data_IF_378961350385
#
_entry.id   IF_378961350385
#
_cell.length_a   1.000
_cell.length_b   1.000
_cell.length_c   1.000
_cell.angle_alpha   90.00
_cell.angle_beta   90.00
_cell.angle_gamma   90.00
#
_symmetry.space_group_name_H-M   'P 1'
#
loop_
_entity.id
_entity.type
_entity.pdbx_description
1 polymer ?
#
# COMPACT_ATOMS: atom_id res chain seq x y z
N UNK A 1 0.44 -78.58 7.12
CA UNK A 1 2.19 -78.34 7.88
C UNK A 1 1.71 -76.71 8.04
N UNK A 2 2.38 -76.09 9.49
CA UNK A 2 1.81 -75.44 10.59
C UNK A 2 2.86 -73.67 9.64
N UNK A 3 2.32 -72.54 9.94
CA UNK A 3 2.09 -71.93 11.18
C UNK A 3 1.63 -70.41 11.09
N UNK A 4 1.34 -70.25 12.86
CA UNK A 4 1.30 -69.10 13.48
C UNK A 4 0.96 -67.67 12.68
N UNK A 5 0.34 -66.52 13.90
CA UNK A 5 -0.10 -66.09 14.74
C UNK A 5 -0.97 -64.79 14.69
N UNK A 6 -1.79 -64.73 15.01
CA UNK A 6 -2.68 -63.68 16.49
C UNK A 6 -1.37 -62.85 16.62
N UNK A 7 -2.21 -61.36 17.18
CA UNK A 7 -3.63 -61.35 17.96
C UNK A 7 -3.59 -59.89 17.67
N UNK A 8 -4.97 -59.01 17.85
CA UNK A 8 -5.44 -57.87 18.05
C UNK A 8 -5.85 -57.72 20.21
N UNK A 9 -5.01 -56.86 20.46
CA UNK A 9 -5.82 -56.24 21.64
C UNK A 9 -6.31 -55.17 22.30
N UNK A 10 -7.93 -54.74 22.48
CA UNK A 10 -8.47 -53.58 22.78
C UNK A 10 -7.79 -53.51 24.77
N UNK A 11 -8.00 -52.18 25.33
CA UNK A 11 -8.10 -51.54 26.51
C UNK A 11 -7.98 -50.36 26.82
N UNK A 12 -9.46 -49.67 27.11
CA UNK A 12 -9.38 -48.24 27.87
C UNK A 12 -8.81 -48.30 29.16
N UNK A 13 -8.97 -47.00 30.10
CA UNK A 13 -8.52 -45.52 29.82
C UNK A 13 -7.89 -45.26 31.09
N UNK A 14 -7.30 -44.76 31.57
CA UNK A 14 -6.25 -44.15 32.83
C UNK A 14 -6.64 -42.66 32.80
N UNK A 15 -7.01 -41.76 34.01
CA UNK A 15 -7.59 -40.96 34.78
C UNK A 15 -6.45 -40.66 35.75
N UNK A 16 -5.58 -39.40 36.23
CA UNK A 16 -4.78 -39.11 37.14
C UNK A 16 -4.77 -37.51 37.25
N UNK A 17 -5.23 -36.94 38.17
CA UNK A 17 -5.04 -35.65 39.05
C UNK A 17 -4.23 -35.78 39.73
N UNK A 18 -3.31 -34.84 39.72
CA UNK A 18 -2.45 -34.67 40.76
C UNK A 18 -1.54 -33.10 41.11
N UNK A 19 -2.01 -32.15 41.85
CA UNK A 19 -1.69 -31.00 42.25
C UNK A 19 -0.48 -30.97 43.41
N UNK A 20 0.12 -29.70 42.27
CA UNK A 20 1.42 -29.34 43.35
C UNK A 20 1.59 -27.83 43.43
N UNK A 21 1.25 -27.47 44.89
CA UNK A 21 0.99 -26.44 45.26
C UNK A 21 1.92 -25.63 46.12
N UNK A 22 2.45 -24.65 45.36
CA UNK A 22 4.04 -23.66 46.01
C UNK A 22 3.43 -22.19 46.38
N UNK A 23 3.07 -22.15 48.21
CA UNK A 23 2.35 -21.01 48.28
C UNK A 23 4.07 -19.87 49.14
N UNK A 24 3.73 -18.76 49.25
CA UNK A 24 4.39 -17.98 49.78
C UNK A 24 5.22 -16.66 49.07
N UNK A 25 5.19 -15.49 49.75
CA UNK A 25 4.57 -14.85 50.90
C UNK A 25 3.72 -13.44 49.88
N UNK A 26 2.88 -13.20 50.87
CA UNK A 26 2.14 -11.67 51.22
C UNK A 26 3.17 -10.50 51.20
N UNK A 27 3.24 -9.68 50.14
CA UNK A 27 4.35 -8.68 50.61
C UNK A 27 3.29 -6.95 50.40
N UNK A 28 2.51 -7.27 51.30
CA UNK A 28 1.90 -5.82 51.48
C UNK A 28 2.89 -4.81 51.60
N UNK A 29 2.84 -4.02 50.28
CA UNK A 29 3.59 -3.13 49.56
C UNK A 29 2.26 -1.94 49.18
N UNK A 30 2.03 -1.05 50.33
CA UNK A 30 1.18 0.46 49.91
C UNK A 30 2.07 1.06 49.15
N UNK A 31 2.32 0.65 48.00
CA UNK A 31 2.78 1.56 46.65
C UNK A 31 2.35 2.80 46.38
N UNK A 32 2.49 3.50 47.22
CA UNK A 32 1.98 5.63 46.80
C UNK A 32 1.66 5.41 45.43
N UNK A 33 0.69 5.75 45.30
CA UNK A 33 -0.14 6.47 43.82
C UNK A 33 0.56 7.32 43.01
N UNK A 34 1.84 6.52 42.64
CA UNK A 34 2.58 7.55 41.20
C UNK A 34 1.47 7.48 40.00
N UNK A 35 0.39 8.42 40.47
CA UNK A 35 -0.64 8.37 39.04
C UNK A 35 0.79 8.15 37.69
N UNK A 36 0.31 7.22 36.99
CA UNK A 36 0.94 6.41 36.20
C UNK A 36 0.60 6.99 34.58
N UNK A 37 1.24 8.68 34.69
CA UNK A 37 0.40 9.19 33.45
C UNK A 37 0.25 8.66 32.28
N UNK A 38 -0.91 8.64 32.46
CA UNK A 38 -1.63 7.31 31.06
C UNK A 38 -0.64 8.04 29.36
N UNK A 39 -0.57 7.49 28.75
CA UNK A 39 0.90 8.22 27.86
C UNK A 39 -0.63 8.77 26.52
N UNK A 40 0.23 9.74 26.47
CA UNK A 40 -0.03 11.00 25.73
C UNK A 40 -0.24 10.88 24.30
N UNK A 41 0.37 10.03 24.09
CA UNK A 41 0.85 9.65 22.36
C UNK A 41 0.10 7.98 22.09
N UNK A 42 -0.61 7.80 21.37
CA UNK A 42 -1.12 6.31 20.76
C UNK A 42 -0.78 6.10 19.54
N UNK A 43 -0.82 4.31 19.58
CA UNK A 43 -0.34 3.91 18.22
C UNK A 43 -1.79 3.56 17.25
N UNK A 44 -1.92 3.98 16.30
CA UNK A 44 -2.96 3.19 15.53
C UNK A 44 -2.78 1.72 14.76
N UNK A 45 -4.08 0.97 14.31
CA UNK A 45 -4.12 -0.05 13.53
C UNK A 45 -3.11 0.38 12.41
N UNK A 46 -3.30 1.46 11.48
CA UNK A 46 -2.33 1.73 10.11
C UNK A 46 -1.11 2.16 11.01
N UNK A 47 -0.32 2.05 12.17
CA UNK A 47 0.55 2.38 12.67
C UNK A 47 1.27 3.65 12.62
N UNK A 48 0.08 4.67 12.58
CA UNK A 48 0.41 5.92 12.84
C UNK A 48 0.08 6.61 14.00
N UNK A 49 1.05 7.29 14.73
CA UNK A 49 0.89 7.69 15.98
C UNK A 49 0.09 9.32 16.20
N UNK A 50 -0.26 9.36 17.09
CA UNK A 50 -1.02 9.99 17.69
C UNK A 50 -0.89 11.02 19.02
N UNK A 51 -0.97 12.36 19.16
CA UNK A 51 -1.10 12.86 20.46
C UNK A 51 -2.27 13.00 20.68
N UNK A 52 -2.89 13.26 21.84
CA UNK A 52 -3.93 13.20 22.55
C UNK A 52 -4.63 14.05 23.38
N UNK A 53 -2.98 14.94 24.42
CA UNK A 53 -2.95 15.49 25.40
C UNK A 53 -4.08 17.19 25.25
N UNK A 54 -4.90 17.36 24.15
CA UNK A 54 -5.79 18.04 23.78
C UNK A 54 -6.92 17.75 23.79
N UNK A 55 -7.13 16.07 24.19
CA UNK A 55 -8.45 15.96 24.40
C UNK A 55 -8.89 15.83 25.49
N UNK A 56 -10.01 16.16 25.71
CA UNK A 56 -10.93 15.45 27.06
C UNK A 56 -10.12 14.41 27.67
N UNK A 57 -10.84 14.22 28.80
CA UNK A 57 -10.57 12.36 29.66
C UNK A 57 -11.16 11.20 28.99
N UNK A 58 -12.63 12.10 28.60
CA UNK A 58 -13.83 10.84 28.48
C UNK A 58 -12.70 10.65 26.66
N UNK A 59 -13.10 11.31 25.72
CA UNK A 59 -12.36 11.38 24.32
C UNK A 59 -10.91 10.64 24.50
N UNK A 60 -10.03 10.58 25.21
CA UNK A 60 -8.82 9.75 25.09
C UNK A 60 -9.24 8.29 25.72
N UNK A 61 -9.81 8.31 26.45
CA UNK A 61 -10.53 6.70 27.04
C UNK A 61 -10.67 6.15 25.85
N UNK A 62 -12.04 6.86 25.14
CA UNK A 62 -12.55 5.96 23.51
C UNK A 62 -11.53 5.54 23.04
N UNK A 63 -10.49 7.29 22.69
CA UNK A 63 -9.83 7.11 21.14
C UNK A 63 -8.34 5.44 21.52
N UNK A 64 -8.21 5.27 23.04
CA UNK A 64 -7.38 4.36 23.35
C UNK A 64 -8.02 3.09 23.68
N UNK A 65 -9.51 2.41 23.55
CA UNK A 65 -10.17 1.50 23.51
C UNK A 65 -10.11 1.53 22.16
N UNK A 66 -10.95 2.19 21.03
CA UNK A 66 -10.72 2.12 19.61
C UNK A 66 -9.29 1.46 18.91
N UNK A 67 -8.10 2.09 19.46
CA UNK A 67 -7.19 1.79 19.07
C UNK A 67 -6.65 0.76 19.49
N UNK A 68 -6.71 -0.31 20.63
CA UNK A 68 -6.37 -1.16 21.37
C UNK A 68 -6.88 -2.39 21.04
N UNK A 69 -8.73 -1.96 20.74
CA UNK A 69 -9.52 -3.01 20.39
C UNK A 69 -9.86 -2.61 19.46
N UNK A 70 -9.26 -2.68 17.94
CA UNK A 70 -9.97 -2.01 16.81
C UNK A 70 -10.62 -2.74 16.14
N UNK A 71 -12.53 -1.97 15.59
CA UNK A 71 -13.29 -2.94 15.53
C UNK A 71 -13.04 -3.64 14.45
N UNK A 72 -13.60 -4.83 13.95
CA UNK A 72 -13.63 -5.60 12.88
C UNK A 72 -14.66 -5.35 11.98
N UNK A 73 -14.07 -4.20 11.04
CA UNK A 73 -14.40 -3.34 9.67
C UNK A 73 -14.23 -3.84 8.55
N UNK A 74 -14.60 -3.93 7.83
CA UNK A 74 -14.35 -3.57 6.26
C UNK A 74 -15.50 -2.35 5.62
N UNK A 75 -14.88 -1.86 4.49
CA UNK A 75 -15.40 -0.97 3.78
C UNK A 75 -16.25 -1.83 3.00
N UNK A 76 -17.38 -1.49 2.16
CA UNK A 76 -18.21 -2.04 1.58
C UNK A 76 -18.23 -1.26 0.35
N UNK A 77 -19.06 -0.32 0.76
CA UNK A 77 -19.30 0.92 -0.45
C UNK A 77 -18.77 2.60 -0.10
N UNK A 78 -18.73 3.03 -0.87
CA UNK A 78 -18.77 4.56 -0.64
C UNK A 78 -19.30 5.58 -2.11
N UNK A 79 -20.04 6.33 -2.06
CA UNK A 79 -20.06 7.30 -3.14
C UNK A 79 -20.03 8.84 -2.25
N UNK A 80 -20.27 9.74 -3.55
CA UNK A 80 -20.73 11.10 -3.28
C UNK A 80 -21.87 11.31 -3.41
N UNK A 81 -22.34 11.96 -2.86
CA UNK A 81 -23.73 12.37 -3.10
C UNK A 81 -24.28 13.68 -2.06
N UNK A 82 -24.04 14.96 -3.72
CA UNK A 82 -24.12 15.89 -3.18
C UNK A 82 -22.78 16.34 -2.45
N UNK A 83 -22.75 17.59 -1.63
CA UNK A 83 -21.73 17.33 -0.38
C UNK A 83 -21.22 16.93 0.35
N UNK A 84 -21.71 15.17 0.58
CA UNK A 84 -21.33 13.97 1.43
C UNK A 84 -21.03 12.81 0.55
N UNK A 85 -19.39 12.57 0.99
CA UNK A 85 -19.53 11.38 1.14
C UNK A 85 -20.05 10.51 2.18
N UNK A 86 -20.04 9.11 1.64
CA UNK A 86 -20.99 8.20 2.66
C UNK A 86 -19.97 6.97 2.40
N UNK A 87 -19.32 6.30 3.48
CA UNK A 87 -18.80 5.37 3.52
C UNK A 87 -19.49 4.41 4.15
N UNK A 88 -20.12 3.17 3.82
CA UNK A 88 -20.92 2.09 4.36
C UNK A 88 -19.44 0.95 4.87
N UNK A 89 -20.22 0.47 6.00
CA UNK A 89 -18.96 -0.37 6.48
C UNK A 89 -19.59 -2.21 7.24
N UNK A 90 -18.85 -2.98 6.96
CA UNK A 90 -19.46 -4.37 7.40
C UNK A 90 -19.31 -4.54 8.82
N UNK A 91 -20.13 -4.24 9.64
CA UNK A 91 -20.39 -5.08 11.43
C UNK A 91 -21.39 -5.82 11.13
N UNK A 92 -21.50 -6.29 12.61
CA UNK A 92 -22.59 -7.16 12.97
C UNK A 92 -23.96 -6.19 12.53
N UNK A 93 -24.16 -5.16 12.45
CA UNK A 93 -25.11 -4.36 11.84
C UNK A 93 -24.20 -3.12 10.94
N UNK A 94 -24.58 -2.77 9.56
CA UNK A 94 -23.86 -2.06 8.71
C UNK A 94 -24.06 -0.80 9.90
N UNK A 95 -22.89 0.08 9.25
CA UNK A 95 -22.37 1.64 9.65
C UNK A 95 -22.23 2.53 8.55
N UNK A 96 -22.65 3.58 8.72
CA UNK A 96 -22.42 4.38 7.63
C UNK A 96 -21.68 5.74 8.41
N UNK A 97 -20.80 5.93 7.65
CA UNK A 97 -20.27 7.57 7.91
C UNK A 97 -20.55 8.86 7.08
N UNK A 98 -20.81 9.54 7.51
CA UNK A 98 -20.98 10.70 6.63
C UNK A 98 -19.95 11.86 6.63
N UNK A 99 -19.09 12.28 6.13
CA UNK A 99 -18.10 13.27 5.76
C UNK A 99 -18.51 14.38 4.84
N UNK A 100 -19.33 15.39 5.34
CA UNK A 100 -19.91 16.44 4.28
C UNK A 100 -18.70 18.20 4.27
N UNK A 101 -18.77 18.47 3.21
CA UNK A 101 -18.38 20.09 3.01
C UNK A 101 -18.95 20.82 4.12
N UNK A 102 -18.08 22.27 4.42
CA UNK A 102 -18.73 23.07 5.86
C UNK A 102 -20.68 23.58 5.44
N UNK A 103 -20.81 23.08 3.90
CA UNK A 103 -21.96 24.20 3.51
C UNK A 103 -23.35 22.84 3.29
N UNK A 104 -22.62 21.51 3.76
CA UNK A 104 -23.59 20.47 3.74
C UNK A 104 -24.45 20.15 4.82
N UNK A 105 -25.26 19.17 4.34
CA UNK A 105 -26.06 18.59 5.79
C UNK A 105 -25.47 18.28 6.46
N UNK A 106 -24.71 17.67 6.64
CA UNK A 106 -22.88 17.04 7.18
C UNK A 106 -22.00 17.73 7.35
N UNK A 107 -22.03 19.07 8.03
CA UNK A 107 -20.68 19.98 7.75
C UNK A 107 -19.30 19.28 8.98
N UNK A 108 -19.93 18.35 9.83
CA UNK A 108 -19.03 17.49 10.55
C UNK A 108 -19.09 16.12 10.67
N UNK A 109 -18.32 15.34 10.56
CA UNK A 109 -18.64 13.83 10.14
C UNK A 109 -19.06 13.22 11.48
N UNK A 110 -20.25 12.24 10.81
CA UNK A 110 -21.55 11.62 11.39
C UNK A 110 -21.66 10.20 11.26
N UNK A 111 -21.61 9.44 12.51
CA UNK A 111 -21.97 7.54 12.29
C UNK A 111 -23.28 7.76 12.58
N UNK A 112 -23.48 6.67 11.81
CA UNK A 112 -25.04 5.82 12.34
C UNK A 112 -24.95 5.32 13.76
N UNK A 113 -23.87 5.08 14.24
CA UNK A 113 -23.94 4.15 15.69
C UNK A 113 -24.56 5.61 16.89
N UNK A 114 -25.11 6.47 16.72
CA UNK A 114 -26.01 6.75 17.12
C UNK A 114 -25.28 7.69 18.24
N UNK A 115 -23.88 7.91 18.61
CA UNK A 115 -22.68 8.69 19.49
C UNK A 115 -23.07 10.18 19.41
N UNK A 116 -23.48 10.86 19.96
CA UNK A 116 -23.84 11.66 19.75
C UNK A 116 -22.82 13.19 20.27
N UNK A 117 -21.66 12.81 20.89
CA UNK A 117 -20.73 13.67 22.01
C UNK A 117 -19.37 12.84 21.56
N UNK A 118 -18.70 13.33 20.78
CA UNK A 118 -17.21 13.31 20.39
C UNK A 118 -17.07 12.25 19.31
N UNK A 119 -16.09 12.02 19.01
CA UNK A 119 -15.49 10.68 17.74
C UNK A 119 -16.04 9.40 18.38
N UNK A 120 -17.08 8.17 17.48
CA UNK A 120 -17.15 7.23 17.87
C UNK A 120 -15.71 6.20 17.50
N UNK A 121 -15.68 4.80 17.91
CA UNK A 121 -14.72 3.78 16.85
C UNK A 121 -14.61 3.84 15.86
N UNK A 122 -15.77 3.79 15.05
CA UNK A 122 -16.17 3.68 13.73
C UNK A 122 -15.48 4.73 12.86
N UNK A 123 -15.84 5.95 13.53
CA UNK A 123 -15.20 7.57 13.17
C UNK A 123 -14.05 7.07 13.10
N UNK A 124 -13.08 7.29 14.54
CA UNK A 124 -11.65 6.97 14.36
C UNK A 124 -11.09 5.93 13.68
N UNK A 125 -11.78 4.81 13.59
CA UNK A 125 -10.92 4.11 12.41
C UNK A 125 -11.05 4.43 11.18
N UNK A 126 -12.51 5.01 10.50
CA UNK A 126 -12.52 5.87 9.05
C UNK A 126 -11.12 6.34 9.15
N UNK A 127 -11.11 7.66 9.75
CA UNK A 127 -10.05 8.80 9.73
C UNK A 127 -9.08 8.63 9.76
N UNK A 128 -8.38 7.54 10.47
CA UNK A 128 -6.90 6.98 10.68
C UNK A 128 -7.08 6.09 9.04
N UNK A 129 -7.74 5.05 8.56
CA UNK A 129 -7.51 4.56 7.18
C UNK A 129 -7.09 5.80 6.22
N UNK A 130 -7.85 7.03 6.48
CA UNK A 130 -8.29 8.47 4.99
C UNK A 130 -6.70 8.55 5.60
N UNK A 131 -6.50 9.35 6.68
CA UNK A 131 -5.30 9.91 7.00
C UNK A 131 -4.15 9.06 6.26
N UNK A 132 -3.87 7.16 6.72
CA UNK A 132 -2.86 7.00 5.85
C UNK A 132 -2.68 7.00 4.52
N UNK A 133 -3.87 7.32 3.54
CA UNK A 133 -3.97 7.57 2.25
C UNK A 133 -3.74 8.80 1.95
N UNK A 134 -3.82 9.52 2.61
CA UNK A 134 -4.12 11.16 2.29
C UNK A 134 -3.15 11.98 2.65
N UNK A 135 -2.34 11.67 3.70
CA UNK A 135 -1.02 11.85 4.20
C UNK A 135 0.54 11.73 2.98
N UNK A 136 0.94 12.25 2.58
CA UNK A 136 1.91 11.54 1.61
C UNK A 136 3.38 12.14 2.63
N UNK A 137 3.09 13.50 3.28
CA UNK A 137 4.31 13.94 3.67
C UNK A 137 4.56 13.52 5.37
N UNK A 138 3.75 12.26 5.53
CA UNK A 138 4.04 12.31 7.22
C UNK A 138 4.85 11.63 7.47
N UNK A 139 5.81 12.27 8.41
CA UNK A 139 6.86 11.36 8.79
C UNK A 139 6.58 10.36 9.71
N UNK A 140 6.67 9.34 9.72
CA UNK A 140 6.50 7.70 10.45
C UNK A 140 6.54 8.18 11.87
N UNK A 141 7.44 9.04 12.70
CA UNK A 141 8.50 9.36 13.84
C UNK A 141 7.70 10.35 14.27
N UNK A 142 7.12 10.95 13.58
CA UNK A 142 6.67 12.03 13.87
C UNK A 142 4.73 12.30 14.40
N UNK A 143 4.27 12.08 15.54
CA UNK A 143 2.71 11.88 15.67
C UNK A 143 2.33 12.85 15.50
N UNK A 144 1.05 12.78 14.99
CA UNK A 144 0.50 13.51 14.39
C UNK A 144 -1.02 13.99 15.50
N UNK A 145 -1.15 15.37 15.41
CA UNK A 145 -1.79 16.07 16.52
C UNK A 145 -3.95 15.49 15.88
N UNK A 146 -4.19 15.18 17.09
CA UNK A 146 -6.10 14.43 17.26
C UNK A 146 -6.54 15.96 17.47
N UNK A 147 -7.73 16.00 16.63
CA UNK A 147 -8.45 17.25 16.96
C UNK A 147 -9.84 16.58 17.90
N UNK A 148 -10.39 17.60 18.46
CA UNK A 148 -11.76 17.08 19.42
C UNK A 148 -12.54 16.38 18.30
N UNK A 149 -12.49 16.14 17.40
CA UNK A 149 -13.59 15.72 16.48
C UNK A 149 -12.76 14.01 15.72
N UNK A 150 -11.78 13.75 16.39
CA UNK A 150 -10.96 12.45 16.13
C UNK A 150 -10.44 12.55 14.41
N UNK A 151 -9.95 13.39 13.68
CA UNK A 151 -9.23 13.72 13.15
C UNK A 151 -7.82 14.51 13.11
N UNK A 152 -6.66 13.88 12.30
CA UNK A 152 -5.49 14.61 12.11
C UNK A 152 -5.42 15.88 11.58
N UNK A 153 -5.02 17.06 12.43
CA UNK A 153 -4.95 18.17 12.56
C UNK A 153 -3.96 18.86 11.17
N UNK A 154 -2.86 17.73 10.57
CA UNK A 154 -2.15 17.91 9.70
C UNK A 154 -2.85 17.37 8.46
N UNK A 155 -3.89 16.55 8.77
CA UNK A 155 -4.75 16.29 7.18
C UNK A 155 -5.72 17.77 6.49
N UNK A 156 -5.77 18.59 7.79
CA UNK A 156 -6.94 19.68 7.55
C UNK A 156 -8.17 19.44 7.67
N UNK A 157 -9.25 19.76 6.41
CA UNK A 157 -10.53 18.96 6.38
C UNK A 157 -10.75 17.81 5.92
N UNK A 158 -11.50 17.16 6.33
CA UNK A 158 -11.95 15.38 6.03
C UNK A 158 -12.58 15.69 4.36
N UNK A 159 -13.12 16.12 4.56
CA UNK A 159 -13.88 16.62 3.11
C UNK A 159 -13.17 17.06 1.89
N UNK A 160 -12.55 18.20 2.41
CA UNK A 160 -11.50 18.91 1.28
C UNK A 160 -10.15 17.51 1.10
N UNK A 161 -9.58 17.03 2.18
CA UNK A 161 -8.95 16.24 1.61
C UNK A 161 -9.44 14.67 0.62
N UNK A 162 -10.40 14.36 0.66
CA UNK A 162 -11.28 12.80 -0.26
C UNK A 162 -10.97 13.55 -1.30
N UNK A 163 -11.49 15.68 -1.49
CA UNK A 163 -12.00 15.52 -2.63
C UNK A 163 -10.65 16.00 -3.54
N UNK A 164 -9.41 16.43 -2.68
CA UNK A 164 -8.14 16.52 -3.29
C UNK A 164 -7.44 15.25 -4.18
N UNK A 165 -8.05 14.43 -3.04
CA UNK A 165 -7.36 12.73 -3.32
C UNK A 165 -8.33 11.86 -4.66
N UNK A 166 -9.66 12.43 -4.64
CA UNK A 166 -10.23 11.78 -5.37
C UNK A 166 -10.90 10.60 -4.39
N UNK A 167 -12.25 10.26 -4.55
CA UNK A 167 -13.02 9.59 -4.09
C UNK A 167 -12.62 8.37 -4.69
N UNK A 168 -12.52 8.03 -5.97
CA UNK A 168 -12.10 6.46 -6.95
C UNK A 168 -10.48 6.05 -6.51
N UNK A 169 -10.20 7.16 -6.60
CA UNK A 169 -8.56 6.84 -6.56
C UNK A 169 -8.55 6.16 -4.44
N UNK A 170 -9.14 6.58 -3.92
CA UNK A 170 -8.97 6.55 -2.31
C UNK A 170 -9.72 5.33 -2.24
N UNK A 171 -10.62 4.97 -3.38
CA UNK A 171 -11.82 4.03 -2.72
C UNK A 171 -10.92 2.14 -2.91
N UNK A 172 -10.13 2.63 -4.39
CA UNK A 172 -8.89 1.74 -4.70
C UNK A 172 -8.17 1.39 -3.62
N UNK A 173 -7.26 2.18 -2.88
CA UNK A 173 -6.54 1.84 -1.98
C UNK A 173 -7.34 1.09 -0.59
N UNK A 174 -8.27 1.82 -0.14
CA UNK A 174 -9.12 1.87 0.75
C UNK A 174 -9.95 0.77 0.80
N UNK A 175 -9.83 -0.39 -0.59
CA UNK A 175 -11.03 -1.34 -1.08
C UNK A 175 -11.89 -1.58 -1.13
N UNK A 176 -12.28 -0.25 -1.11
CA UNK A 176 -14.05 0.18 -1.17
C UNK A 176 -14.84 0.37 -2.47
N UNK A 177 -15.74 -0.58 -2.51
CA UNK A 177 -16.44 -0.36 -4.14
C UNK A 177 -16.81 1.04 -4.53
N UNK A 178 -16.92 1.86 -5.12
CA UNK A 178 -17.86 2.98 -5.12
C UNK A 178 -19.32 2.67 -5.79
N UNK A 179 -20.23 3.77 -5.63
CA UNK A 179 -21.76 3.95 -6.17
C UNK A 179 -21.64 4.69 -6.50
N UNK A 180 -22.26 5.21 -8.00
CA UNK A 180 -22.77 6.12 -8.54
C UNK A 180 -24.50 6.25 -8.35
N UNK A 181 -24.67 7.52 -8.07
CA UNK A 181 -26.11 7.36 -7.45
C UNK A 181 -27.14 7.46 -9.04
N UNK A 182 -26.55 7.89 -10.32
CA UNK A 182 -26.70 7.63 -11.84
C UNK A 182 -27.06 6.80 -12.65
N UNK A 183 -26.37 5.77 -11.77
CA UNK A 183 -26.92 4.10 -12.71
C UNK A 183 -27.96 3.70 -11.98
N UNK A 184 -28.79 4.09 -12.61
CA UNK A 184 -30.21 3.92 -12.70
C UNK A 184 -30.84 2.41 -12.62
N UNK A 185 -31.10 1.87 -11.79
CA UNK A 185 -31.75 0.71 -11.80
C UNK A 185 -33.61 0.34 -12.25
N UNK A 186 -33.41 1.68 -13.70
CA UNK A 186 -34.31 1.72 -14.62
C UNK A 186 -34.30 1.53 -15.94
N UNK A 187 -33.44 0.24 -16.31
CA UNK A 187 -33.49 0.25 -17.61
C UNK A 187 -33.49 -1.63 -17.87
N UNK A 188 -35.09 -2.23 -17.97
CA UNK A 188 -34.57 -3.47 -18.38
C UNK A 188 -33.78 -3.39 -19.29
N UNK A 189 -32.50 -3.59 -19.84
CA UNK A 189 -31.91 -3.38 -21.28
C UNK A 189 -30.54 -4.17 -20.67
N UNK A 190 -30.49 -5.80 -20.64
CA UNK A 190 -29.79 -7.00 -20.35
C UNK A 190 -28.09 -6.62 -20.97
N UNK A 191 -27.95 -5.24 -20.86
CA UNK A 191 -26.35 -4.81 -21.38
C UNK A 191 -25.51 -3.94 -20.11
N UNK A 192 -26.50 -4.26 -18.94
CA UNK A 192 -25.22 -3.65 -17.98
C UNK A 192 -23.91 -4.21 -18.24
N UNK A 193 -23.26 -3.89 -18.69
CA UNK A 193 -21.60 -3.97 -18.72
C UNK A 193 -21.32 -3.36 -17.16
N UNK A 194 -21.82 -4.03 -16.28
CA UNK A 194 -21.43 -3.32 -15.23
C UNK A 194 -19.99 -3.88 -15.12
N UNK A 195 -18.93 -2.46 -15.62
CA UNK A 195 -17.66 -2.48 -15.56
C UNK A 195 -16.53 -3.31 -14.18
N UNK A 196 -16.34 -3.99 -14.81
CA UNK A 196 -15.35 -4.54 -13.42
C UNK A 196 -14.40 -3.96 -13.21
N UNK A 197 -14.35 -3.71 -11.64
CA UNK A 197 -13.33 -3.05 -10.82
C UNK A 197 -12.25 -3.26 -11.08
N UNK A 198 -11.20 -2.78 -11.94
CA UNK A 198 -9.81 -3.50 -12.51
C UNK A 198 -9.06 -3.58 -11.18
N UNK A 199 -9.03 -2.57 -10.63
CA UNK A 199 -8.40 -2.87 -9.04
C UNK A 199 -8.39 -4.17 -8.46
N UNK A 200 -10.08 -4.74 -8.33
CA UNK A 200 -10.36 -5.76 -7.99
C UNK A 200 -9.96 -6.90 -8.16
N UNK A 201 -9.81 -6.93 -10.12
CA UNK A 201 -9.40 -7.89 -10.58
C UNK A 201 -8.31 -8.59 -10.38
N UNK A 202 -7.17 -6.93 -10.26
CA UNK A 202 -6.00 -7.69 -10.20
C UNK A 202 -5.63 -8.10 -8.85
N UNK A 203 -6.05 -6.98 -7.09
CA UNK A 203 -6.01 -7.73 -6.20
C UNK A 203 -6.52 -9.41 -6.39
N UNK A 204 -7.63 -10.10 -7.06
CA UNK A 204 -7.90 -11.20 -7.42
C UNK A 204 -7.41 -12.30 -7.52
N UNK A 205 -6.17 -11.63 -8.88
CA UNK A 205 -5.42 -12.15 -9.80
C UNK A 205 -4.04 -12.55 -8.51
N UNK A 206 -3.91 -11.50 -8.24
CA UNK A 206 -2.43 -11.67 -6.94
C UNK A 206 -2.85 -12.31 -5.75
N UNK A 207 -4.19 -12.49 -4.99
CA UNK A 207 -4.98 -13.46 -4.04
C UNK A 207 -4.48 -15.05 -4.64
N UNK A 208 -5.08 -15.34 -5.97
CA UNK A 208 -5.24 -16.65 -6.48
C UNK A 208 -4.27 -17.13 -6.89
N UNK A 209 -2.97 -16.60 -7.62
CA UNK A 209 -1.29 -16.32 -8.09
C UNK A 209 -0.59 -17.05 -6.68
N UNK A 210 -1.01 -16.21 -5.83
CA UNK A 210 -0.05 -16.22 -4.01
C UNK A 210 -0.65 -17.87 -3.88
N UNK A 211 -1.59 -18.25 -3.95
CA UNK A 211 -2.02 -19.80 -3.56
C UNK A 211 -1.88 -20.53 -4.40
N UNK A 212 -1.92 -20.74 -5.30
CA UNK A 212 -1.25 -21.62 -6.65
C UNK A 212 0.09 -21.57 -6.67
N UNK A 213 0.79 -20.26 -5.89
CA UNK A 213 2.68 -20.59 -5.84
C UNK A 213 2.99 -19.89 -7.22
N UNK A 214 1.66 -19.02 -8.23
CA UNK A 214 2.35 -18.67 -9.11
C UNK A 214 2.61 -17.62 -9.41
N UNK A 215 3.43 -16.79 -10.46
CA UNK A 215 3.76 -15.55 -10.64
C UNK A 215 2.46 -14.47 -11.46
N UNK A 216 1.77 -13.85 -10.72
CA UNK A 216 0.53 -13.27 -10.83
C UNK A 216 0.46 -12.72 -12.52
N UNK A 217 1.57 -12.55 -12.90
CA UNK A 217 1.62 -12.17 -14.72
C UNK A 217 1.18 -13.18 -15.48
N UNK A 218 1.82 -14.33 -15.16
CA UNK A 218 1.40 -15.85 -15.50
C UNK A 218 -0.07 -16.65 -15.21
N UNK A 219 -0.93 -16.25 -13.85
CA UNK A 219 -1.58 -16.83 -13.42
C UNK A 219 -2.87 -17.05 -14.38
N UNK A 220 -3.18 -17.86 -15.16
CA UNK A 220 -4.71 -17.97 -15.49
C UNK A 220 -5.21 -16.70 -16.39
N UNK A 221 -4.02 -16.51 -17.02
CA UNK A 221 -4.20 -15.42 -18.51
C UNK A 221 -5.64 -15.32 -19.49
N UNK A 222 -6.34 -16.86 -19.55
CA UNK A 222 -7.25 -17.38 -19.54
C UNK A 222 -8.76 -16.42 -19.03
N UNK A 223 -8.56 -16.49 -17.54
CA UNK A 223 -9.18 -15.29 -16.99
C UNK A 223 -9.10 -13.95 -16.70
N UNK A 224 -8.17 -13.64 -17.02
CA UNK A 224 -7.27 -12.33 -16.14
C UNK A 224 -7.23 -11.20 -17.30
N UNK A 225 -6.88 -11.76 -18.12
CA UNK A 225 -6.64 -10.81 -19.73
C UNK A 225 -7.76 -9.96 -20.05
N UNK A 226 -8.72 -10.39 -20.32
CA UNK A 226 -10.35 -10.00 -20.40
C UNK A 226 -11.41 -10.79 -19.42
N UNK A 227 -11.40 -9.89 -18.37
CA UNK A 227 -12.37 -10.38 -17.37
C UNK A 227 -14.01 -10.39 -17.58
N UNK A 228 -14.56 -11.27 -17.68
CA UNK A 228 -15.89 -11.28 -17.76
C UNK A 228 -16.84 -11.38 -16.58
N UNK A 229 -17.83 -10.88 -16.30
CA UNK A 229 -18.64 -10.44 -15.08
C UNK A 229 -19.21 -11.85 -14.69
N UNK A 230 -19.81 -12.17 -16.04
CA UNK A 230 -20.34 -13.67 -15.76
C UNK A 230 -21.99 -13.40 -15.46
N UNK A 231 -22.93 -13.78 -15.85
CA UNK A 231 -24.40 -14.31 -15.19
C UNK A 231 -24.05 -14.83 -13.79
N UNK A 232 -23.37 -15.19 -13.60
CA UNK A 232 -23.37 -16.90 -12.56
C UNK A 232 -22.14 -16.56 -12.01
N UNK A 233 -22.13 -17.00 -10.64
CA UNK A 233 -20.95 -16.67 -9.66
C UNK A 233 -20.34 -17.87 -10.00
N UNK A 234 -20.65 -19.13 -9.88
CA UNK A 234 -20.61 -20.53 -10.42
C UNK A 234 -20.56 -20.96 -11.91
N UNK A 235 -19.22 -20.95 -12.01
CA UNK A 235 -18.18 -21.97 -13.18
C UNK A 235 -18.46 -23.06 -12.97
N UNK A 236 -19.60 -23.43 -13.88
CA UNK A 236 -19.27 -25.35 -13.71
C UNK A 236 -17.94 -25.78 -14.07
N UNK A 237 -16.87 -26.89 -13.00
CA UNK A 237 -15.99 -27.49 -14.44
C UNK A 237 -14.42 -26.05 -13.66
N UNK A 238 -14.53 -25.39 -13.50
CA UNK A 238 -13.81 -24.18 -13.08
C UNK A 238 -13.78 -23.69 -11.90
N UNK A 239 -13.20 -24.38 -10.49
CA UNK A 239 -13.15 -23.94 -9.58
C UNK A 239 -12.67 -22.37 -9.31
N UNK A 240 -11.50 -22.60 -9.43
CA UNK A 240 -10.68 -21.29 -9.75
C UNK A 240 -10.87 -19.49 -10.25
N UNK A 241 -11.69 -20.02 -11.31
CA UNK A 241 -12.59 -18.85 -11.78
C UNK A 241 -13.97 -18.59 -11.15
N UNK A 242 -14.49 -19.68 -9.91
CA UNK A 242 -15.71 -19.45 -9.25
C UNK A 242 -15.42 -18.85 -8.29
N UNK A 243 -14.32 -19.39 -7.53
CA UNK A 243 -13.92 -18.18 -6.36
C UNK A 243 -12.85 -17.02 -6.87
N UNK A 244 -12.83 -16.80 -8.01
CA UNK A 244 -12.21 -15.12 -8.79
C UNK A 244 -13.71 -14.64 -8.51
N UNK A 245 -15.13 -15.22 -9.58
CA UNK A 245 -16.26 -14.34 -9.20
C UNK A 245 -16.54 -14.12 -7.54
N UNK A 246 -16.60 -14.97 -6.88
CA UNK A 246 -16.80 -14.60 -5.42
C UNK A 246 -16.04 -13.66 -4.93
N UNK A 247 -14.55 -13.81 -5.20
CA UNK A 247 -13.92 -12.47 -4.83
C UNK A 247 -14.16 -11.04 -5.39
N UNK A 248 -14.73 -11.17 -5.86
CA UNK A 248 -15.09 -9.85 -7.20
C UNK A 248 -16.28 -9.04 -6.30
N UNK A 249 -17.94 -10.48 -6.09
CA UNK A 249 -19.49 -10.11 -5.61
C UNK A 249 -18.97 -9.85 -4.23
N UNK A 250 -18.57 -10.54 -3.54
CA UNK A 250 -18.53 -10.34 -2.09
C UNK A 250 -17.34 -10.05 -0.99
N UNK A 251 -17.43 -8.33 -0.68
CA UNK A 251 -16.46 -7.84 0.03
C UNK A 251 -15.62 -8.52 1.11
N UNK A 252 -16.84 -9.25 1.74
CA UNK A 252 -15.93 -9.82 3.36
C UNK A 252 -15.59 -11.16 2.66
N UNK A 253 -15.84 -11.98 1.91
CA UNK A 253 -15.32 -13.49 1.26
C UNK A 253 -13.77 -13.09 0.79
N UNK A 254 -13.70 -11.86 0.04
CA UNK A 254 -12.52 -11.03 -0.51
C UNK A 254 -11.21 -10.61 0.92
N UNK A 255 -12.01 -9.96 2.31
CA UNK A 255 -11.19 -9.87 2.94
C UNK A 255 -10.92 -11.05 4.04
N UNK A 256 -11.49 -11.51 3.96
CA UNK A 256 -11.33 -12.92 4.90
C UNK A 256 -10.14 -13.51 3.72
N UNK A 257 -9.88 -13.65 2.56
CA UNK A 257 -8.41 -14.14 1.69
C UNK A 257 -7.61 -13.72 1.95
N UNK A 258 -7.79 -11.99 2.15
CA UNK A 258 -6.52 -10.87 1.91
C UNK A 258 -6.09 -10.98 3.78
N UNK A 259 -6.83 -11.47 4.60
CA UNK A 259 -6.19 -11.67 5.84
C UNK A 259 -5.54 -13.05 6.41
N UNK A 260 -5.59 -13.81 5.66
CA UNK A 260 -5.13 -14.99 5.45
C UNK A 260 -3.91 -14.88 4.47
N UNK A 261 -3.80 -13.82 3.46
CA UNK A 261 -2.56 -13.44 2.33
C UNK A 261 -1.39 -13.28 3.40
N UNK A 262 0.23 -13.90 2.97
CA UNK A 262 1.43 -14.09 3.63
C UNK A 262 1.91 -12.50 3.63
N UNK A 263 2.65 -12.35 4.58
CA UNK A 263 3.32 -10.42 4.48
C UNK A 263 4.45 -11.30 3.02
N UNK A 264 4.73 -12.02 3.01
CA UNK A 264 5.18 -12.42 1.57
C UNK A 264 4.75 -12.43 0.50
N UNK A 265 3.34 -12.48 0.31
CA UNK A 265 2.55 -12.29 -1.10
C UNK A 265 2.71 -11.33 -1.64
N UNK A 266 2.24 -11.18 -2.67
CA UNK A 266 2.30 -9.69 -3.60
C UNK A 266 1.17 -8.63 -3.54
N UNK A 267 0.20 -9.10 -2.98
CA UNK A 267 -0.51 -8.20 -2.16
C UNK A 267 -0.71 -7.39 -1.54
N UNK A 268 0.30 -8.41 -0.82
CA UNK A 268 1.07 -7.60 0.98
C UNK A 268 2.17 -6.74 0.52
N UNK A 269 2.44 -6.53 -0.93
CA UNK A 269 3.56 -5.72 -0.78
C UNK A 269 3.23 -4.32 -1.40
N UNK A 270 3.76 -3.55 -0.68
CA UNK A 270 3.39 -1.76 -0.99
C UNK A 270 4.08 -1.34 -1.60
N UNK A 271 4.60 -1.75 -2.10
CA UNK A 271 5.44 -1.04 -3.31
C UNK A 271 4.64 -1.40 -4.69
N UNK A 272 4.35 -2.46 -5.28
CA UNK A 272 3.13 -3.15 -5.95
C UNK A 272 1.72 -2.02 -6.13
N UNK A 273 1.36 -2.22 -4.53
CA UNK A 273 0.57 -0.93 -4.24
C UNK A 273 0.51 0.42 -4.64
N UNK A 274 1.89 1.36 -4.19
CA UNK A 274 2.21 2.45 -4.62
C UNK A 274 1.97 2.73 -6.11
N UNK A 275 2.70 1.62 -7.36
CA UNK A 275 2.69 1.38 -8.29
C UNK A 275 1.67 1.21 -9.24
N UNK A 276 0.49 0.76 -8.80
CA UNK A 276 -1.16 0.31 -9.07
C UNK A 276 -1.22 1.91 -9.00
N UNK A 277 -1.20 2.26 -7.78
CA UNK A 277 -1.79 3.32 -7.83
C UNK A 277 -1.22 5.10 -8.98
N UNK A 278 -0.27 5.15 -8.82
CA UNK A 278 -0.07 5.90 -10.03
C UNK A 278 0.00 5.28 -11.66
N UNK A 279 -0.32 4.29 -11.64
CA UNK A 279 -1.19 3.66 -13.16
C UNK A 279 -2.40 3.96 -12.50
N UNK A 280 -3.16 4.26 -11.96
CA UNK A 280 -4.86 4.56 -11.91
C UNK A 280 -4.58 6.48 -12.42
N UNK A 281 -3.79 6.93 -11.42
CA UNK A 281 -3.50 8.57 -11.52
C UNK A 281 -3.21 8.87 -12.90
N UNK A 282 -2.14 7.86 -13.57
CA UNK A 282 -1.84 8.04 -15.12
C UNK A 282 -3.01 7.84 -16.33
N UNK A 283 -3.92 7.02 -15.71
CA UNK A 283 -5.20 6.71 -16.59
C UNK A 283 -5.88 7.72 -16.48
N UNK A 284 -6.32 8.39 -15.07
CA UNK A 284 -7.42 8.88 -15.64
C UNK A 284 -7.00 10.60 -16.16
N UNK A 285 -5.59 11.06 -15.83
CA UNK A 285 -5.14 12.01 -16.36
C UNK A 285 -5.27 11.87 -18.24
N UNK A 286 -4.85 10.40 -18.36
CA UNK A 286 -4.83 10.09 -20.00
C UNK A 286 -6.21 10.31 -20.69
N UNK A 287 -7.00 9.88 -19.61
CA UNK A 287 -8.71 9.98 -19.66
C UNK A 287 -9.30 11.71 -19.76
N UNK A 288 -9.17 12.26 -18.82
CA UNK A 288 -8.72 13.82 -18.58
C UNK A 288 -8.68 14.37 -20.13
N UNK A 289 -7.71 14.18 -20.55
CA UNK A 289 -7.03 14.41 -21.65
C UNK A 289 -7.22 14.44 -23.29
N UNK A 290 -8.21 13.12 -22.98
CA UNK A 290 -9.06 12.80 -24.38
C UNK A 290 -10.05 13.65 -24.33
N UNK A 291 -10.53 14.28 -23.44
CA UNK A 291 -12.09 15.17 -22.94
C UNK A 291 -11.81 16.20 -23.87
N UNK A 292 -13.09 16.45 -25.57
CA UNK A 292 -12.95 17.30 -26.06
C UNK A 292 -13.56 18.79 -24.99
N UNK A 293 -12.39 19.66 -25.22
CA UNK A 293 -12.92 21.49 -24.77
C UNK A 293 -14.24 21.56 -24.24
N UNK A 294 -15.46 20.89 -25.16
CA UNK A 294 -17.10 21.51 -25.30
C UNK A 294 -17.40 21.12 -24.17
N UNK A 295 -17.04 20.37 -23.15
CA UNK A 295 -17.70 19.72 -22.04
C UNK A 295 -17.73 20.74 -20.79
N UNK A 296 -18.10 22.01 -21.20
CA UNK A 296 -18.27 22.51 -19.70
C UNK A 296 -19.47 21.72 -18.92
N UNK A 297 -19.23 20.76 -18.68
CA UNK A 297 -19.95 20.14 -17.75
C UNK A 297 -19.44 20.34 -16.44
N UNK A 298 -20.27 20.39 -15.21
CA UNK A 298 -20.27 20.85 -14.25
C UNK A 298 -19.77 21.17 -13.17
N UNK A 299 -18.93 21.69 -12.38
CA UNK A 299 -17.81 21.88 -11.90
C UNK A 299 -17.61 20.45 -10.73
N UNK A 300 -16.68 19.55 -10.87
CA UNK A 300 -17.22 18.51 -10.45
C UNK A 300 -16.21 18.64 -9.38
N UNK A 301 -17.03 18.17 -7.99
CA UNK A 301 -16.81 18.35 -6.54
C UNK A 301 -15.62 18.38 -6.47
N UNK A 302 -15.16 17.13 -6.52
CA UNK A 302 -13.56 16.91 -6.92
C UNK A 302 -13.29 17.54 -7.92
N UNK A 303 -11.92 18.04 -7.81
CA UNK A 303 -11.15 19.20 -8.94
C UNK A 303 -11.17 18.44 -9.95
N UNK A 304 -10.33 19.12 -10.69
CA UNK A 304 -9.60 18.49 -12.40
C UNK A 304 -8.81 17.67 -11.89
N UNK A 305 -8.86 16.31 -12.51
CA UNK A 305 -7.22 15.59 -13.07
C UNK A 305 -6.44 16.30 -13.95
N UNK A 306 -6.08 16.68 -13.70
CA UNK A 306 -5.05 17.54 -14.60
C UNK A 306 -3.70 17.48 -14.54
N UNK A 307 -2.74 17.89 -14.88
CA UNK A 307 -0.80 17.41 -14.82
C UNK A 307 -0.66 17.72 -13.33
N UNK A 308 -1.10 19.05 -12.88
CA UNK A 308 -0.62 19.40 -11.11
C UNK A 308 -1.29 18.00 -10.42
N UNK A 309 -2.47 18.08 -10.23
CA UNK A 309 -3.28 16.39 -9.59
C UNK A 309 -2.21 15.41 -9.94
N UNK A 310 -2.20 14.91 -10.99
CA UNK A 310 -1.17 13.83 -11.38
C UNK A 310 0.19 14.06 -10.59
N UNK A 311 0.78 15.17 -10.74
CA UNK A 311 1.83 15.26 -10.30
C UNK A 311 2.07 14.96 -8.78
N UNK A 312 0.84 16.21 -8.02
CA UNK A 312 0.85 15.64 -6.47
C UNK A 312 0.51 14.37 -5.74
N UNK A 313 0.14 13.39 -6.75
CA UNK A 313 0.02 12.27 -6.27
C UNK A 313 0.88 10.88 -6.77
N UNK A 314 1.99 11.34 -7.87
CA UNK A 314 3.28 10.50 -8.12
C UNK A 314 3.97 11.34 -7.68
N UNK A 315 4.55 12.31 -6.48
CA UNK A 315 5.64 12.77 -5.97
C UNK A 315 5.50 12.32 -4.80
N UNK A 316 3.70 12.39 -3.92
CA UNK A 316 3.44 11.62 -2.64
C UNK A 316 3.45 10.20 -2.55
N UNK A 317 3.30 9.50 -3.74
CA UNK A 317 3.99 7.92 -4.06
C UNK A 317 5.00 8.02 -3.56
N UNK A 318 6.01 8.51 -4.51
CA UNK A 318 7.59 8.59 -4.80
C UNK A 318 7.78 8.74 -2.89
N UNK A 319 7.50 9.70 -2.37
CA UNK A 319 7.72 9.86 -1.13
C UNK A 319 6.99 8.89 0.09
N UNK A 320 6.41 8.50 -0.23
CA UNK A 320 5.61 6.83 0.16
C UNK A 320 6.65 5.98 0.21
N UNK A 321 7.27 5.43 -1.18
CA UNK A 321 8.22 4.81 -1.39
C UNK A 321 9.77 5.33 -0.60
N UNK A 322 9.73 6.23 -0.57
CA UNK A 322 10.93 6.68 0.02
C UNK A 322 11.54 6.37 1.51
N UNK A 323 10.01 6.68 2.31
CA UNK A 323 9.38 6.81 3.85
C UNK A 323 9.73 4.96 4.12
N UNK A 324 8.68 4.20 3.19
CA UNK A 324 9.09 2.90 3.17
C UNK A 324 10.39 2.12 3.15
N UNK A 325 11.20 2.85 2.31
CA UNK A 325 12.70 1.99 2.25
C UNK A 325 12.97 2.33 3.57
N UNK A 326 13.14 3.55 4.34
CA UNK A 326 14.03 4.36 5.38
C UNK A 326 13.66 4.74 6.32
N UNK A 327 12.24 4.81 6.58
CA UNK A 327 11.80 5.16 7.78
C UNK A 327 11.72 4.15 8.49
N UNK A 328 11.79 2.64 8.21
CA UNK A 328 10.91 1.73 8.91
C UNK A 328 11.94 0.71 10.06
N UNK A 329 11.18 0.18 11.11
CA UNK A 329 11.97 -0.54 12.15
C UNK A 329 13.10 -1.68 11.74
N UNK A 330 13.00 -2.45 10.68
CA UNK A 330 13.64 -3.23 9.95
C UNK A 330 13.84 -3.02 8.53
N UNK A 331 15.46 -3.23 8.25
CA UNK A 331 15.81 -3.54 6.83
C UNK A 331 15.02 -4.04 5.71
N UNK A 332 14.50 -3.69 4.23
CA UNK A 332 13.90 -4.25 3.49
C UNK A 332 14.49 -5.87 3.32
N UNK A 333 14.24 -6.71 2.97
CA UNK A 333 14.34 -7.93 2.34
C UNK A 333 14.82 -8.06 1.43
N UNK A 334 15.51 -8.74 0.21
CA UNK A 334 16.34 -8.40 -0.96
C UNK A 334 15.48 -8.21 -1.95
N UNK A 335 14.01 -9.01 -1.87
CA UNK A 335 12.45 -9.25 -2.80
C UNK A 335 11.85 -7.46 -2.43
N UNK A 336 11.95 -7.00 -1.30
CA UNK A 336 11.52 -5.58 -1.40
C UNK A 336 12.19 -4.61 -1.71
N UNK A 337 13.28 -4.86 -1.59
CA UNK A 337 14.91 -4.16 -2.28
C UNK A 337 14.27 -3.98 -3.92
N UNK A 338 14.29 -5.32 -4.12
CA UNK A 338 14.22 -5.79 -5.70
C UNK A 338 12.66 -5.16 -6.23
N UNK A 339 11.53 -5.11 -5.58
CA UNK A 339 9.93 -4.59 -5.80
C UNK A 339 10.24 -3.14 -5.65
N UNK A 340 10.38 -2.16 -4.88
CA UNK A 340 10.99 -0.89 -4.33
C UNK A 340 11.83 -0.54 -5.73
N UNK A 341 12.55 -1.09 -6.53
CA UNK A 341 13.39 -0.59 -7.41
C UNK A 341 12.15 -0.73 -9.07
N UNK A 342 12.03 -1.78 -8.59
CA UNK A 342 10.60 -2.25 -10.05
C UNK A 342 9.82 -0.98 -10.01
N UNK A 343 9.41 -1.07 -8.78
CA UNK A 343 8.33 0.41 -8.95
C UNK A 343 8.79 1.83 -9.20
N UNK A 344 9.66 2.01 -8.91
CA UNK A 344 10.33 3.53 -9.19
C UNK A 344 10.78 3.40 -10.80
N UNK A 345 11.46 1.91 -11.12
CA UNK A 345 11.43 2.55 -12.58
C UNK A 345 10.18 2.81 -13.33
N UNK A 346 9.41 1.51 -12.73
CA UNK A 346 8.40 1.75 -13.85
C UNK A 346 7.57 3.04 -13.59
N UNK A 347 7.46 3.69 -13.11
CA UNK A 347 7.23 4.77 -12.54
C UNK A 347 7.68 6.06 -13.24
N UNK A 348 9.14 6.31 -13.03
CA UNK A 348 9.78 6.82 -13.98
C UNK A 348 9.39 6.55 -15.48
N UNK A 349 9.37 5.35 -15.88
CA UNK A 349 9.37 5.12 -17.28
C UNK A 349 7.68 5.35 -17.52
N UNK A 350 7.08 5.52 -17.13
CA UNK A 350 5.49 5.94 -17.50
C UNK A 350 5.33 7.50 -17.62
N UNK A 351 6.17 8.26 -16.59
CA UNK A 351 6.23 9.42 -16.94
C UNK A 351 7.20 10.06 -18.08
N UNK A 352 8.37 9.53 -18.70
CA UNK A 352 8.93 9.37 -19.44
C UNK A 352 8.36 9.19 -20.74
N UNK A 353 7.34 8.59 -20.96
CA UNK A 353 6.33 8.17 -22.19
C UNK A 353 5.20 9.30 -22.49
N UNK A 354 5.75 9.99 -21.50
CA UNK A 354 4.08 10.96 -21.33
C UNK A 354 5.01 12.52 -21.45
N UNK A 355 5.83 12.70 -22.52
CA UNK A 355 6.27 13.67 -23.12
C UNK A 355 5.48 14.55 -23.55
N UNK A 356 4.03 14.92 -23.40
CA UNK A 356 3.20 15.25 -24.76
C UNK A 356 2.17 16.97 -23.58
N UNK A 357 1.68 17.26 -24.42
CA UNK A 357 0.61 18.33 -23.25
C UNK A 357 -0.97 17.29 -23.32
N UNK A 358 -0.78 17.19 -21.89
CA UNK A 358 -2.08 16.48 -21.81
C UNK A 358 -3.46 17.68 -21.99
N UNK A 359 -3.35 18.97 -21.32
CA UNK A 359 -4.18 19.70 -21.85
C UNK A 359 -4.08 21.21 -21.73
N UNK A 360 -4.74 21.77 -22.52
CA UNK A 360 -4.59 23.78 -21.83
C UNK A 360 -4.28 24.06 -21.35
N UNK A 361 -3.27 24.59 -20.55
CA UNK A 361 -2.71 25.14 -19.59
C UNK A 361 -1.90 26.55 -19.62
N UNK A 362 -1.66 27.71 -18.83
CA UNK A 362 -1.23 28.60 -18.61
C UNK A 362 0.68 28.46 -19.15
N UNK A 363 1.24 27.35 -18.14
CA UNK A 363 2.80 27.15 -18.80
C UNK A 363 3.12 25.76 -19.21
N UNK A 364 4.06 25.57 -19.59
CA UNK A 364 4.21 24.23 -19.76
C UNK A 364 4.51 23.00 -18.59
N UNK A 365 4.52 23.65 -17.50
CA UNK A 365 4.62 22.66 -16.38
C UNK A 365 3.46 22.59 -15.95
N UNK A 366 2.18 23.33 -16.63
CA UNK A 366 0.55 22.69 -16.11
C UNK A 366 0.20 22.07 -16.99
N UNK A 367 0.61 21.61 -18.47
CA UNK A 367 0.40 21.15 -19.65
C UNK A 367 0.57 19.37 -19.40
N UNK A 368 2.21 19.64 -19.49
CA UNK A 368 3.10 18.88 -19.73
C UNK A 368 3.73 18.00 -18.19
N UNK A 369 3.05 16.45 -18.25
CA UNK A 369 3.75 15.91 -16.78
C UNK A 369 5.23 15.40 -16.90
N UNK A 370 6.32 14.90 -18.38
CA UNK A 370 7.19 15.24 -17.93
C UNK A 370 7.93 16.44 -17.74
N UNK A 371 7.92 17.65 -18.32
CA UNK A 371 8.30 18.77 -18.37
C UNK A 371 8.00 19.23 -16.53
N UNK A 372 6.83 18.90 -15.94
CA UNK A 372 6.61 19.03 -14.23
C UNK A 372 7.27 18.05 -13.44
N UNK A 373 7.77 17.27 -13.92
CA UNK A 373 8.63 16.04 -13.23
C UNK A 373 9.60 15.50 -13.30
N UNK A 374 10.32 15.97 -14.56
CA UNK A 374 11.80 15.96 -14.84
C UNK A 374 12.07 17.06 -15.57
N UNK A 375 11.28 17.83 -16.59
CA UNK A 375 12.07 19.00 -17.89
C UNK A 375 12.41 20.21 -16.30
N UNK A 376 11.72 20.00 -14.87
CA UNK A 376 11.78 21.23 -13.82
C UNK A 376 13.28 20.62 -13.37
N UNK A 377 13.88 22.08 -13.37
CA UNK A 377 15.05 22.79 -12.55
C UNK A 377 14.75 22.65 -10.93
N UNK A 378 13.69 23.34 -10.89
CA UNK A 378 13.68 23.68 -9.41
C UNK A 378 13.11 21.88 -8.92
N UNK A 379 12.81 20.84 -9.12
CA UNK A 379 12.76 19.38 -9.13
C UNK A 379 13.94 18.48 -9.79
N UNK A 380 15.27 18.45 -9.57
CA UNK A 380 16.15 17.89 -9.84
C UNK A 380 16.71 16.90 -9.97
N UNK A 381 15.94 15.60 -9.26
CA UNK A 381 15.81 14.88 -8.24
C UNK A 381 14.92 13.97 -8.87
N UNK A 382 14.18 13.34 -9.27
CA UNK A 382 12.78 12.95 -9.06
C UNK A 382 13.14 11.16 -9.52
N UNK A 383 12.61 10.66 -8.47
CA UNK A 383 13.17 9.26 -8.51
C UNK A 383 14.53 9.03 -8.33
N UNK A 384 15.32 9.45 -9.40
CA UNK A 384 16.72 9.05 -9.44
C UNK A 384 17.74 8.91 -7.76
N UNK A 385 17.23 10.22 -7.02
CA UNK A 385 18.10 9.83 -5.30
C UNK A 385 18.09 8.58 -5.10
N UNK A 386 16.62 8.08 -5.04
CA UNK A 386 16.14 6.99 -4.26
C UNK A 386 16.40 5.84 -5.44
N UNK A 387 16.95 5.57 -6.26
CA UNK A 387 17.54 4.60 -7.50
C UNK A 387 18.87 4.44 -6.45
N UNK A 388 19.35 5.81 -6.63
CA UNK A 388 21.25 5.54 -6.64
C UNK A 388 21.50 4.92 -5.16
N UNK A 389 20.19 4.91 -3.84
CA UNK A 389 20.79 4.05 -2.88
C UNK A 389 20.17 2.95 -3.07
N UNK A 390 19.81 2.01 -3.95
CA UNK A 390 19.11 0.92 -4.47
C UNK A 390 19.81 0.16 -5.50
N UNK A 391 21.31 0.67 -5.65
CA UNK A 391 22.13 -0.40 -7.31
C UNK A 391 21.65 -1.45 -7.43
N UNK A 392 22.29 -2.72 -6.11
CA UNK A 392 22.14 -3.90 -6.63
C UNK A 392 20.74 -4.23 -6.92
N UNK A 393 19.26 -3.67 -6.58
CA UNK A 393 18.09 -3.74 -6.35
C UNK A 393 18.16 -2.81 -8.13
N UNK A 394 18.33 -2.33 -8.38
CA UNK A 394 17.85 -1.74 -9.83
C UNK A 394 18.90 -3.00 -10.80
N UNK A 395 19.50 -2.72 -10.71
CA UNK A 395 20.41 -3.61 -11.73
C UNK A 395 19.90 -4.90 -12.30
N UNK A 396 18.80 -5.57 -12.71
CA UNK A 396 17.95 -6.18 -13.01
C UNK A 396 17.22 -5.60 -13.96
N UNK A 397 16.89 -4.37 -13.97
CA UNK A 397 16.08 -2.98 -14.54
C UNK A 397 16.97 -2.15 -15.50
N UNK A 398 18.34 -2.68 -15.63
CA UNK A 398 19.01 -1.94 -16.35
C UNK A 398 18.64 -1.82 -17.52
N UNK A 399 17.96 -2.59 -18.37
CA UNK A 399 17.60 -2.26 -20.09
C UNK A 399 16.44 -1.26 -20.01
N UNK A 400 15.71 -1.27 -18.82
CA UNK A 400 14.41 -0.28 -18.77
C UNK A 400 15.00 0.99 -19.03
N UNK A 401 15.80 1.04 -17.63
CA UNK A 401 16.52 2.40 -17.28
C UNK A 401 17.51 2.90 -18.25
N UNK A 402 18.07 2.16 -19.59
CA UNK A 402 18.78 2.53 -20.29
C UNK A 402 17.81 3.38 -21.34
N UNK A 403 16.47 2.41 -21.86
CA UNK A 403 15.62 2.35 -22.93
C UNK A 403 15.01 3.98 -22.47
N UNK A 404 14.63 4.20 -20.98
CA UNK A 404 14.29 5.47 -20.39
C UNK A 404 15.18 6.76 -20.57
N UNK A 405 16.70 6.57 -20.46
CA UNK A 405 17.71 7.46 -20.67
C UNK A 405 17.54 7.81 -21.77
N UNK A 406 17.99 7.14 -23.07
CA UNK A 406 17.83 7.38 -24.65
C UNK A 406 16.21 8.30 -24.62
N UNK A 407 15.26 7.82 -23.82
CA UNK A 407 13.90 8.99 -24.76
C UNK A 407 14.23 9.98 -23.43
N UNK A 408 14.72 10.15 -22.60
CA UNK A 408 15.07 11.42 -21.29
C UNK A 408 16.13 12.24 -22.01
N UNK A 409 17.37 11.62 -23.20
CA UNK A 409 18.42 12.19 -23.98
C UNK A 409 17.53 12.88 -25.00
N UNK A 410 16.36 12.51 -25.64
CA UNK A 410 15.82 12.91 -26.54
C UNK A 410 14.64 14.07 -26.28
N UNK A 411 14.05 14.31 -25.00
CA UNK A 411 13.50 15.27 -24.81
C UNK A 411 14.09 16.10 -23.39
N UNK A 412 15.01 16.15 -23.50
CA UNK A 412 15.82 16.90 -22.67
C UNK A 412 15.22 17.10 -21.22
N UNK A 413 16.24 17.04 -20.50
CA UNK A 413 15.93 17.01 -18.94
C UNK A 413 17.46 18.69 -18.50
N UNK A 414 16.93 19.02 -17.18
CA UNK A 414 18.09 19.57 -16.56
C UNK A 414 19.17 19.07 -16.11
N UNK A 415 20.72 19.56 -16.96
CA UNK A 415 22.04 19.24 -16.75
C UNK A 415 22.51 18.13 -15.36
N UNK A 416 21.73 18.81 -14.43
CA UNK A 416 22.13 18.07 -13.26
C UNK A 416 21.25 16.89 -13.44
N UNK A 417 20.23 16.53 -13.62
CA UNK A 417 19.23 15.33 -13.74
C UNK A 417 20.12 14.39 -14.87
N UNK A 418 20.80 14.74 -15.75
CA UNK A 418 21.21 13.90 -16.59
C UNK A 418 22.13 13.18 -16.14
N UNK A 419 23.04 13.95 -15.54
CA UNK A 419 24.32 13.94 -14.84
C UNK A 419 24.21 12.48 -13.90
N UNK A 420 23.29 12.57 -13.11
CA UNK A 420 22.86 12.41 -11.79
C UNK A 420 22.15 10.27 -12.80
N UNK A 421 21.88 10.59 -13.48
CA UNK A 421 20.81 9.35 -14.31
C UNK A 421 22.25 8.52 -14.87
N UNK A 422 22.87 9.12 -15.53
CA UNK A 422 24.34 8.95 -15.95
C UNK A 422 25.58 8.31 -14.97
N UNK A 423 25.32 8.70 -13.97
CA UNK A 423 25.99 8.03 -12.98
C UNK A 423 25.28 6.57 -12.40
N UNK A 424 24.19 6.85 -12.33
CA UNK A 424 23.01 5.95 -11.77
C UNK A 424 23.30 4.38 -12.74
N UNK A 425 23.16 4.57 -14.35
CA UNK A 425 23.88 3.68 -15.32
C UNK A 425 24.69 3.44 -14.99
N UNK A 426 26.13 4.30 -14.88
CA UNK A 426 27.70 3.84 -14.76
C UNK A 426 27.59 2.91 -13.60
N UNK A 427 26.75 3.01 -12.21
CA UNK A 427 27.06 2.31 -11.35
C UNK A 427 26.31 1.07 -11.48
N UNK A 428 25.53 0.27 -12.23
CA UNK A 428 24.44 -0.76 -12.54
C UNK A 428 25.08 -1.66 -13.78
N UNK A 429 26.06 -0.68 -13.98
CA UNK A 429 27.50 -1.16 -15.27
C UNK A 429 28.21 -2.09 -14.81
N UNK A 430 28.75 -1.58 -13.25
CA UNK A 430 30.01 -2.25 -12.82
C UNK A 430 28.91 -3.65 -11.96
N UNK A 431 30.45 -4.50 -12.36
CA UNK A 431 30.06 -6.19 -11.96
C UNK A 431 29.98 -6.34 -10.59
N UNK A 432 28.67 -6.58 -9.82
CA UNK A 432 29.13 -6.66 -8.40
C UNK A 432 30.74 -7.15 -7.57
N UNK A 433 31.05 -6.37 -7.08
CA UNK A 433 32.45 -6.71 -6.73
C UNK A 433 31.53 -7.76 -5.19
N UNK A 434 32.11 -9.00 -5.70
CA UNK A 434 32.30 -9.71 -4.69
C UNK A 434 33.07 -9.72 -3.31
N UNK A 435 32.66 -9.48 -2.80
CA UNK A 435 33.22 -9.10 -1.42
C UNK A 435 34.58 -9.84 -1.26
N UNK A 436 35.97 -9.13 -2.13
CA UNK A 436 36.76 -10.04 -2.12
C UNK A 436 37.29 -10.56 -0.55
N UNK A 437 37.36 -11.92 -0.40
CA UNK A 437 37.65 -12.55 0.69
C UNK A 437 39.25 -11.87 1.12
N UNK A 438 39.39 -11.71 2.29
CA UNK A 438 40.86 -11.93 2.90
C UNK A 438 42.12 -12.57 2.43
N UNK A 439 42.52 -12.54 0.94
CA UNK A 439 43.79 -13.46 0.92
C UNK A 439 45.15 -12.55 1.51
N UNK A 440 45.44 -12.88 2.69
CA UNK A 440 46.83 -12.54 3.61
C UNK A 440 48.17 -12.84 2.29
N UNK A 441 48.22 -11.89 2.08
CA UNK A 441 49.49 -12.05 1.16
C UNK A 441 50.39 -12.40 2.70
N UNK A 442 51.25 -13.68 2.74
CA UNK A 442 52.36 -13.94 2.73
C UNK A 442 53.84 -13.72 2.07
N UNK A 443 54.81 -13.15 2.75
CA UNK A 443 55.90 -12.19 2.03
C UNK A 443 56.83 -13.60 2.37
N UNK A 444 57.15 -14.15 0.98
CA UNK A 444 58.57 -15.12 1.79
C UNK A 444 58.87 -15.63 0.20
N UNK A 445 59.98 -14.59 -0.40
CA UNK A 445 60.66 -15.04 -1.33
C UNK A 445 62.43 -14.73 -0.84
N UNK A 446 62.55 -16.33 -1.00
CA UNK A 446 64.06 -16.62 -0.35
C UNK A 446 64.61 -17.98 -1.22
N UNK A 447 65.65 -17.60 -2.49
CA UNK A 447 66.49 -18.43 -3.11
C UNK A 447 67.48 -19.06 -2.58
N UNK A 448 67.53 -20.70 -2.07
CA UNK A 448 68.55 -21.22 -2.28
C UNK A 448 70.01 -21.03 -1.49
N UNK A 449 70.67 -22.22 -1.09
CA UNK A 449 70.85 -23.34 -1.80
C UNK A 449 71.68 -24.44 -0.83
N UNK A 450 72.17 -25.78 -1.33
CA UNK A 450 73.09 -26.75 -0.56
C UNK A 450 72.66 -27.44 0.57
N UNK A 451 72.81 -28.52 0.64
CA UNK A 451 73.71 -29.57 1.72
C UNK A 451 73.10 -30.73 2.11
N UNK A 452 73.24 -32.48 1.51
CA UNK A 452 73.75 -33.50 2.20
C UNK A 452 72.92 -34.04 3.77
N UNK A 453 72.10 -35.17 3.16
CA UNK A 453 72.46 -36.17 4.25
C UNK A 453 71.37 -36.87 4.80
N UNK A 454 71.32 -38.07 3.99
CA UNK A 454 70.82 -39.41 4.30
C UNK A 454 70.40 -39.87 6.18
N UNK A 455 69.40 -39.98 6.50
CA UNK A 455 69.17 -41.09 6.98
C UNK A 455 67.59 -41.88 7.22
N UNK A 456 67.06 -43.12 7.02
CA UNK A 456 65.99 -43.89 7.40
C UNK A 456 65.74 -44.57 8.63
N UNK A 457 65.35 -45.53 9.63
CA UNK A 457 64.88 -46.27 10.13
C UNK A 457 64.70 -45.48 11.67
N UNK A 458 63.46 -45.68 12.32
CA UNK A 458 62.67 -47.01 12.62
C UNK A 458 61.06 -46.24 12.51
#
# INVERSE_FOLDING_TARGET
MASTSKSQTHRLPLDISETESSSDPEGDSEDSSAEDETPTIVRSPTKLTYKIDRLSDETRSTVREAFKDPPRLSLQYCRLQDDTYAFQMTEMVPRSIRIGSSESKFPTPRCSCGKQNGPCKHLLWLLDQLVKQTLYDQDPTSPLTMTSKGFAEEVGDPFSSISDFHLDVLADSLRCRVVHPDSGDDDDDDDDDEDLDPSRVQEARELLASVAAVDPEEYREDIFTDPTPGTNIIKRRDLECTIFRMLLDNNDFFHYFLSRARSSDPIKDPFNKFEQRVRRVLRDLDAYSARPNTSSSSASREGPRNVAWAAHHIVGVTTLINTTIFKRDAPLTSRERTSAARALVRILAAVTARNRDAHPGPTLLDRNLYARLIGDAARPNFIIDTLLLLPDAAAPFLSDLETVAEAIGVHGAPAAYAEKLSRLLASLKKPARSGSGSERQDPSGGQGPQGRGSKRVK
#
